data_IF_036018940403
#
_entry.id   IF_036018940403
#
_cell.length_a   1.000
_cell.length_b   1.000
_cell.length_c   1.000
_cell.angle_alpha   90.00
_cell.angle_beta   90.00
_cell.angle_gamma   90.00
#
_symmetry.space_group_name_H-M   'P 1'
#
loop_
_entity.id
_entity.type
_entity.pdbx_description
1 polymer ?
#
# COMPACT_ATOMS: atom_id res chain seq x y z
N UNK A 1 -6.84 17.67 13.24
CA UNK A 1 -6.61 16.90 12.14
C UNK A 1 -7.26 15.71 12.05
N UNK A 2 -7.68 15.51 10.98
CA UNK A 2 -8.70 14.44 10.71
C UNK A 2 -7.91 13.50 10.51
N UNK A 3 -7.13 12.40 11.68
CA UNK A 3 -5.89 11.33 11.12
C UNK A 3 -6.69 10.60 10.31
N UNK A 4 -8.11 10.17 10.19
CA UNK A 4 -8.96 8.81 9.39
C UNK A 4 -8.70 9.19 7.72
N UNK A 5 -8.64 10.61 7.53
CA UNK A 5 -8.76 10.84 6.33
C UNK A 5 -7.09 11.10 5.75
N UNK A 6 -6.12 11.70 6.83
CA UNK A 6 -4.74 11.70 6.45
C UNK A 6 -3.96 10.15 6.00
N UNK A 7 -4.45 9.69 7.24
CA UNK A 7 -3.74 7.90 6.90
C UNK A 7 -3.36 7.93 5.71
N UNK A 8 -4.94 7.42 4.91
CA UNK A 8 -4.86 6.70 3.56
C UNK A 8 -4.18 7.41 2.45
N UNK A 9 -4.07 8.53 2.57
CA UNK A 9 -3.34 10.05 1.78
C UNK A 9 -1.96 9.19 1.49
N UNK A 10 -1.43 9.05 2.69
CA UNK A 10 -0.04 8.56 3.31
C UNK A 10 0.26 7.41 2.64
N UNK A 11 -0.37 6.57 2.15
CA UNK A 11 -0.53 5.20 1.90
C UNK A 11 -0.42 5.04 -0.16
N UNK A 12 -0.51 3.47 -0.39
CA UNK A 12 -0.21 3.64 -2.09
C UNK A 12 -0.07 1.89 -2.02
N UNK A 13 -1.37 1.61 -2.90
CA UNK A 13 -1.22 0.52 -3.54
C UNK A 13 -0.68 0.08 -4.60
N UNK A 14 -0.54 -1.02 -5.10
CA UNK A 14 0.13 -1.51 -6.52
C UNK A 14 -0.78 -2.31 -7.14
N UNK A 15 -0.39 -1.91 -8.84
CA UNK A 15 -1.36 -3.31 -9.75
C UNK A 15 -0.89 -5.09 -9.14
N UNK A 16 0.14 -5.22 -8.43
CA UNK A 16 -0.33 -6.72 -7.46
C UNK A 16 -0.90 -6.57 -6.69
N UNK A 17 -1.38 -5.22 -5.57
CA UNK A 17 -2.01 -5.27 -4.50
C UNK A 17 -3.47 -6.51 -4.96
N UNK A 18 -3.97 -6.08 -6.03
CA UNK A 18 -5.23 -6.96 -6.90
C UNK A 18 -5.26 -8.27 -6.73
N UNK A 19 -3.99 -8.67 -6.58
CA UNK A 19 -3.83 -10.14 -6.62
C UNK A 19 -3.30 -10.73 -5.30
N UNK A 20 -3.78 -10.10 -4.09
CA UNK A 20 -3.46 -10.11 -2.76
C UNK A 20 -4.47 -10.71 -1.77
N UNK A 21 -4.42 -11.56 -1.40
CA UNK A 21 -5.88 -12.12 -0.70
C UNK A 21 -6.21 -11.14 0.52
N UNK A 22 -5.41 -10.22 0.53
CA UNK A 22 -5.52 -8.72 1.33
C UNK A 22 -5.82 -7.48 0.83
N UNK A 23 -6.41 -7.82 -0.64
CA UNK A 23 -6.56 -6.08 -1.27
C UNK A 23 -7.58 -5.41 -0.45
N UNK A 24 -8.48 -6.48 -0.09
CA UNK A 24 -10.03 -5.25 0.64
C UNK A 24 -9.32 -4.53 2.09
N UNK A 25 -8.88 -4.98 2.60
CA UNK A 25 -8.74 -4.50 3.88
C UNK A 25 -6.65 -4.00 4.05
N UNK A 26 -5.91 -4.36 3.45
CA UNK A 26 -4.54 -3.76 3.45
C UNK A 26 -4.76 -2.44 2.80
N UNK A 27 -4.22 -1.27 2.99
CA UNK A 27 -4.19 0.07 2.95
C UNK A 27 -2.86 0.36 1.96
N UNK A 28 -1.71 -0.67 1.89
CA UNK A 28 -1.18 -0.45 1.20
C UNK A 28 0.26 0.29 2.53
N UNK A 29 1.63 0.28 1.83
CA UNK A 29 2.81 0.81 2.31
C UNK A 29 2.86 2.32 2.50
N UNK A 30 3.52 3.25 3.58
CA UNK A 30 3.70 4.43 3.05
C UNK A 30 4.01 5.07 1.92
N UNK A 31 3.47 5.86 1.00
CA UNK A 31 4.20 6.10 -0.75
C UNK A 31 5.27 6.62 -0.47
N UNK A 32 6.35 6.95 0.78
CA UNK A 32 7.49 7.26 0.19
C UNK A 32 8.68 6.03 0.62
N UNK A 33 8.52 5.17 1.19
CA UNK A 33 8.96 3.49 1.07
C UNK A 33 8.98 3.42 -0.47
N UNK A 34 8.46 2.64 -1.16
CA UNK A 34 8.69 2.67 -2.79
C UNK A 34 9.21 3.73 -3.61
N UNK A 35 8.85 4.93 -3.28
CA UNK A 35 8.85 5.88 -3.64
C UNK A 35 10.89 5.62 -3.62
N UNK A 36 11.41 5.40 -2.43
CA UNK A 36 13.02 5.39 -2.00
C UNK A 36 13.35 3.66 -2.65
N UNK A 37 13.01 2.63 -2.23
CA UNK A 37 13.35 1.33 -2.43
C UNK A 37 12.62 0.34 -3.99
N UNK A 38 11.46 1.19 -4.19
CA UNK A 38 10.85 0.73 -5.33
C UNK A 38 9.83 0.01 -4.92
N UNK A 39 9.12 -0.89 -5.80
CA UNK A 39 7.66 -1.89 -5.63
C UNK A 39 8.02 -3.29 -5.43
N UNK A 40 9.29 -3.55 -5.84
CA UNK A 40 9.82 -5.00 -6.08
C UNK A 40 9.85 -6.31 -5.06
N UNK A 41 9.90 -5.86 -4.11
CA UNK A 41 9.48 -6.75 -2.79
C UNK A 41 8.30 -6.79 -2.33
N UNK A 42 7.37 -6.11 -3.09
CA UNK A 42 5.88 -6.25 -2.33
C UNK A 42 4.97 -7.13 -3.54
N UNK A 43 5.09 -8.89 -2.38
CA UNK A 43 4.46 -9.90 -3.19
C UNK A 43 3.06 -10.37 -2.42
N UNK A 44 1.90 -10.71 -3.67
CA UNK A 44 0.96 -10.87 -2.92
C UNK A 44 0.78 -12.16 -1.91
N UNK A 45 0.38 -12.14 -1.16
CA UNK A 45 0.19 -13.26 -0.36
C UNK A 45 -1.15 -14.31 -0.63
N UNK A 46 -0.68 -15.42 -0.67
CA UNK A 46 -1.86 -16.85 -1.00
C UNK A 46 -2.69 -16.79 -0.39
#
# INVERSE_FOLDING_TARGET
KDWQKIRLQIKSKFKQCKKCKYDSICEGPWKEYPKKYGIREFSPVS
#
